data_IF_790878797963
#
_entry.id   IF_790878797963
#
_cell.length_a   1.000
_cell.length_b   1.000
_cell.length_c   1.000
_cell.angle_alpha   90.00
_cell.angle_beta   90.00
_cell.angle_gamma   90.00
#
_symmetry.space_group_name_H-M   'P 1'
#
loop_
_entity.id
_entity.type
_entity.pdbx_description
1 polymer ?
#
# COMPACT_ATOMS: atom_id res chain seq x y z
N UNK A 1 -3.71 -21.81 28.96
CA UNK A 1 -3.36 -21.72 27.60
C UNK A 1 -2.45 -20.73 27.20
N UNK A 2 -1.59 -20.89 26.37
CA UNK A 2 -0.04 -20.59 25.61
C UNK A 2 -1.07 -18.66 24.99
N UNK A 3 -0.78 -18.13 25.70
CA UNK A 3 -0.97 -16.54 25.07
C UNK A 3 -0.64 -16.51 23.70
N UNK A 4 -2.43 -16.04 22.75
CA UNK A 4 -1.82 -15.95 21.27
C UNK A 4 -0.90 -15.22 20.67
N UNK A 5 -0.06 -16.09 19.91
CA UNK A 5 1.10 -14.88 20.07
C UNK A 5 0.37 -13.85 18.50
N UNK A 6 1.05 -12.81 18.78
CA UNK A 6 0.62 -11.78 18.14
C UNK A 6 1.79 -12.03 16.15
N UNK A 7 0.34 -11.23 15.26
CA UNK A 7 0.71 -11.65 14.17
C UNK A 7 1.08 -10.29 13.14
N UNK A 8 2.03 -10.88 11.84
CA UNK A 8 2.26 -9.76 10.73
C UNK A 8 1.14 -9.83 10.32
N UNK A 9 0.01 -8.98 9.79
CA UNK A 9 -1.05 -9.11 8.71
C UNK A 9 -0.78 -7.92 7.64
N UNK A 10 -0.64 -8.73 6.18
CA UNK A 10 -0.76 -7.72 5.22
C UNK A 10 -1.87 -7.94 4.41
N UNK A 11 -2.45 -6.51 4.56
CA UNK A 11 -4.03 -6.02 3.68
C UNK A 11 -3.77 -5.27 2.52
N UNK A 12 -4.14 -5.99 1.25
CA UNK A 12 -3.35 -5.20 0.50
C UNK A 12 -4.33 -5.11 -1.00
N UNK A 13 -4.76 -4.11 -1.57
CA UNK A 13 -5.87 -4.21 -2.32
C UNK A 13 -5.01 -3.02 -3.94
N UNK A 14 -6.11 -3.45 -5.09
CA UNK A 14 -5.55 -2.26 -6.27
C UNK A 14 -5.69 -0.72 -5.40
N UNK A 15 -5.34 0.61 -6.39
CA UNK A 15 -5.53 1.71 -6.05
C UNK A 15 -7.23 1.88 -5.97
N UNK A 16 -8.01 2.50 -5.45
CA UNK A 16 -9.38 3.32 -4.60
C UNK A 16 -9.74 1.83 -3.92
N UNK A 17 -9.09 1.20 -3.25
CA UNK A 17 -10.00 -0.30 -2.64
C UNK A 17 -10.27 0.52 -1.13
N UNK A 18 -9.89 1.17 -1.09
CA UNK A 18 -10.07 1.83 0.59
C UNK A 18 -9.37 2.04 1.31
N UNK A 19 -8.04 1.06 1.12
CA UNK A 19 -6.86 0.78 2.05
C UNK A 19 -6.66 1.81 3.28
N UNK A 20 -5.92 2.89 3.37
CA UNK A 20 -5.49 3.88 3.94
C UNK A 20 -7.45 4.37 4.83
N UNK A 21 -8.60 3.97 4.52
CA UNK A 21 -9.70 4.04 5.02
C UNK A 21 -9.94 2.96 6.33
N UNK A 22 -9.52 2.13 5.77
CA UNK A 22 -9.20 0.71 6.57
C UNK A 22 -8.25 0.88 7.47
N UNK A 23 -7.67 1.15 7.29
CA UNK A 23 -6.52 1.44 8.09
C UNK A 23 -6.52 2.76 9.64
N UNK A 24 -7.32 3.54 8.61
CA UNK A 24 -7.71 4.55 10.26
C UNK A 24 -9.02 3.85 10.93
N UNK A 25 -10.17 3.32 10.36
CA UNK A 25 -11.24 2.43 11.01
C UNK A 25 -10.28 1.82 11.87
N UNK A 26 -9.27 0.81 11.24
CA UNK A 26 -8.81 0.05 12.38
C UNK A 26 -7.86 0.46 13.69
N UNK A 27 -7.58 1.87 13.40
CA UNK A 27 -6.92 2.57 14.36
C UNK A 27 -7.75 3.49 15.48
N UNK A 28 -8.86 3.18 14.71
CA UNK A 28 -10.14 4.19 15.72
C UNK A 28 -10.51 3.22 16.72
N UNK A 29 -10.51 1.96 16.44
CA UNK A 29 -10.93 0.65 17.02
C UNK A 29 -10.32 0.57 18.11
N UNK A 30 -9.20 0.46 18.15
CA UNK A 30 -8.16 -0.07 19.08
C UNK A 30 -8.10 1.16 19.56
N UNK A 31 -8.01 2.40 20.08
CA UNK A 31 -8.01 3.54 20.43
C UNK A 31 -9.34 3.81 21.39
N UNK A 32 -10.14 3.33 20.55
CA UNK A 32 -11.74 3.34 21.65
C UNK A 32 -11.78 2.00 22.65
N UNK A 33 -10.89 1.03 22.90
CA UNK A 33 -10.82 1.07 23.77
C UNK A 33 -9.40 1.08 24.71
N UNK A 34 -8.57 2.27 24.69
CA UNK A 34 -7.98 2.67 25.13
C UNK A 34 -6.54 1.88 25.05
N UNK A 35 -6.41 1.00 23.55
CA UNK A 35 -5.11 0.65 23.18
C UNK A 35 -4.53 1.75 22.15
N UNK A 36 -2.72 1.51 22.63
CA UNK A 36 -2.03 2.61 21.93
C UNK A 36 -1.71 2.18 20.45
N UNK A 37 -1.67 3.03 19.34
CA UNK A 37 -1.69 2.54 18.07
C UNK A 37 -0.29 3.74 17.26
N UNK A 38 0.90 2.55 17.23
CA UNK A 38 1.70 3.40 16.40
C UNK A 38 1.69 3.30 14.68
N UNK A 39 0.86 4.43 14.25
CA UNK A 39 0.46 4.69 12.55
C UNK A 39 1.69 5.52 12.47
N UNK A 40 2.25 4.56 10.70
CA UNK A 40 3.67 4.48 10.23
C UNK A 40 2.77 4.97 8.53
N UNK A 41 3.60 5.26 8.08
CA UNK A 41 3.72 5.64 6.54
C UNK A 41 5.16 6.02 5.76
N UNK A 42 5.28 5.43 4.84
CA UNK A 42 6.79 5.42 4.36
C UNK A 42 6.76 7.87 3.91
N UNK A 43 7.59 7.89 3.93
CA UNK A 43 8.71 9.13 3.54
C UNK A 43 7.73 9.54 1.95
N UNK A 44 8.35 8.42 1.25
CA UNK A 44 7.84 9.01 -0.38
C UNK A 44 6.41 9.13 -0.38
N UNK A 45 5.28 9.11 0.54
CA UNK A 45 3.88 9.58 0.51
C UNK A 45 4.06 10.80 0.75
N UNK A 46 3.53 12.03 0.50
CA UNK A 46 3.90 13.49 0.33
C UNK A 46 2.77 14.00 0.08
N UNK A 47 1.48 13.02 -0.43
CA UNK A 47 0.50 13.94 -1.36
C UNK A 47 -0.57 14.64 -0.20
N UNK A 48 -0.66 13.71 1.21
CA UNK A 48 -1.84 15.01 1.62
C UNK A 48 -0.63 15.64 2.61
N UNK A 49 0.64 16.04 2.86
CA UNK A 49 2.15 16.71 3.54
C UNK A 49 2.32 15.45 4.05
N UNK A 50 3.23 15.56 5.26
CA UNK A 50 4.68 15.08 5.59
C UNK A 50 4.23 13.94 6.32
N UNK A 51 3.24 14.45 7.84
CA UNK A 51 3.01 13.51 8.79
C UNK A 51 1.37 13.37 8.38
N UNK A 52 0.43 13.67 7.70
CA UNK A 52 -1.08 13.41 7.47
C UNK A 52 -0.63 12.30 6.53
N UNK A 53 -2.33 11.33 7.21
CA UNK A 53 -2.49 10.14 6.04
C UNK A 53 -4.33 10.97 6.23
N UNK A 54 -4.70 10.54 4.95
CA UNK A 54 -5.77 11.14 4.77
C UNK A 54 -6.46 9.70 3.79
N UNK A 55 -7.28 9.53 4.33
CA UNK A 55 -8.59 8.41 3.34
C UNK A 55 -9.50 9.55 2.73
N UNK A 56 -9.72 8.77 1.05
CA UNK A 56 -10.90 9.56 0.39
C UNK A 56 -12.11 9.66 0.57
N UNK A 57 -12.39 9.02 1.63
CA UNK A 57 -13.53 9.33 2.50
C UNK A 57 -13.36 10.29 3.55
N UNK A 58 -12.46 10.94 3.73
CA UNK A 58 -12.15 12.15 4.76
C UNK A 58 -11.85 11.87 6.29
N UNK A 59 -11.44 10.10 6.73
CA UNK A 59 -10.80 10.25 7.65
C UNK A 59 -9.46 10.58 7.22
N UNK A 60 -8.68 10.76 8.60
CA UNK A 60 -7.62 12.08 8.60
C UNK A 60 -6.96 11.14 9.57
N UNK A 61 -5.56 10.82 10.15
CA UNK A 61 -4.93 10.87 11.06
C UNK A 61 -3.33 11.24 10.99
N UNK A 62 -2.75 11.92 12.19
CA UNK A 62 -0.91 12.09 12.01
C UNK A 62 -0.34 10.43 12.21
N UNK A 63 0.62 10.46 11.12
CA UNK A 63 1.11 9.20 11.36
C UNK A 63 3.17 9.58 11.64
N UNK A 64 3.79 8.55 12.03
CA UNK A 64 5.12 8.89 12.02
C UNK A 64 5.72 8.85 10.68
N UNK A 65 6.45 9.03 10.15
CA UNK A 65 7.23 9.01 8.29
C UNK A 65 8.85 7.98 9.07
N UNK A 66 8.52 6.88 8.22
CA UNK A 66 9.51 6.57 8.02
C UNK A 66 10.31 6.23 6.69
N UNK A 67 11.82 6.74 6.46
CA UNK A 67 12.79 7.32 5.86
C UNK A 67 13.34 5.86 5.26
N UNK A 68 13.68 5.31 3.84
CA UNK A 68 14.34 4.67 4.01
C UNK A 68 15.64 3.98 4.37
N UNK A 69 16.57 5.27 4.81
CA UNK A 69 17.05 4.93 5.90
C UNK A 69 17.40 4.70 7.20
N UNK A 70 15.94 5.17 7.60
CA UNK A 70 15.19 4.88 9.12
C UNK A 70 15.12 2.90 9.55
N UNK A 71 15.76 2.73 11.10
CA UNK A 71 15.82 1.54 11.23
C UNK A 71 14.62 1.57 12.20
N UNK A 72 13.07 0.81 11.73
CA UNK A 72 11.69 0.58 12.80
C UNK A 72 12.05 0.52 14.08
N UNK A 73 12.81 -0.61 14.40
CA UNK A 73 13.38 -0.83 16.01
C UNK A 73 13.48 0.21 16.65
N UNK A 74 14.63 0.51 16.15
CA UNK A 74 15.44 1.99 16.98
C UNK A 74 14.32 3.05 17.27
N UNK A 75 13.52 3.04 15.84
CA UNK A 75 12.34 4.11 16.17
C UNK A 75 11.63 3.49 17.06
N UNK A 76 10.88 2.29 17.64
CA UNK A 76 9.95 1.92 18.14
C UNK A 76 10.65 1.68 19.53
N UNK A 77 11.96 1.61 19.94
CA UNK A 77 12.63 1.46 21.43
C UNK A 77 12.96 2.75 21.99
N UNK A 78 12.65 4.31 21.26
CA UNK A 78 13.00 5.55 21.04
C UNK A 78 11.97 5.88 21.69
N UNK A 79 10.52 5.58 20.84
CA UNK A 79 8.99 6.29 21.37
C UNK A 79 8.20 5.76 22.34
N UNK A 80 8.75 4.07 22.67
CA UNK A 80 8.23 3.65 23.69
C UNK A 80 7.17 2.28 23.30
N UNK A 81 6.39 1.93 24.10
CA UNK A 81 5.66 0.18 24.12
C UNK A 81 4.55 0.85 23.46
N UNK A 82 3.72 0.04 22.87
CA UNK A 82 2.50 0.35 21.92
C UNK A 82 1.50 -1.06 22.06
N UNK A 83 0.66 -1.05 22.03
CA UNK A 83 -0.15 -2.06 21.67
C UNK A 83 -0.51 -2.75 20.25
N UNK A 84 -0.38 -1.65 19.28
CA UNK A 84 -0.26 -2.11 17.77
C UNK A 84 0.60 -1.29 16.73
N UNK A 85 1.14 -2.19 15.60
CA UNK A 85 2.14 -0.97 14.51
C UNK A 85 0.47 -1.40 13.14
N UNK A 86 0.55 0.31 12.98
CA UNK A 86 -0.21 -0.11 11.60
C UNK A 86 0.79 0.89 10.56
N UNK A 87 0.59 0.49 9.11
CA UNK A 87 1.64 1.03 8.83
C UNK A 87 0.63 1.00 7.24
N UNK A 88 0.58 2.01 6.48
CA UNK A 88 -0.10 2.29 5.30
C UNK A 88 0.64 2.91 4.07
N UNK A 89 0.80 2.33 2.98
CA UNK A 89 1.44 2.66 1.97
C UNK A 89 2.81 1.32 2.13
N UNK A 90 2.95 0.43 2.73
CA UNK A 90 3.87 -0.37 3.13
C UNK A 90 4.68 -0.86 1.70
N UNK A 91 4.25 -0.94 0.67
CA UNK A 91 5.15 -1.22 -0.56
C UNK A 91 6.29 -0.65 -0.52
N UNK A 92 5.89 0.48 -0.42
CA UNK A 92 7.23 1.57 -0.08
C UNK A 92 8.46 1.19 0.69
N UNK A 93 8.31 0.10 2.04
CA UNK A 93 8.81 0.02 2.47
C UNK A 93 9.88 -0.80 2.09
N UNK A 94 11.51 -0.48 2.79
CA UNK A 94 12.58 -1.51 2.16
C UNK A 94 12.10 -2.76 2.57
N UNK A 95 12.61 -4.03 1.87
CA UNK A 95 11.96 -5.44 2.89
C UNK A 95 12.96 -5.41 3.99
N UNK A 96 14.43 -4.88 4.05
CA UNK A 96 15.09 -4.78 6.14
C UNK A 96 14.16 -4.41 6.58
N UNK A 97 13.53 -2.66 6.39
CA UNK A 97 12.39 -2.48 7.70
C UNK A 97 11.01 -4.02 7.50
N UNK A 98 10.99 -4.54 6.55
CA UNK A 98 9.76 -5.41 6.73
C UNK A 98 9.87 -6.59 7.71
N UNK A 99 11.47 -6.82 7.26
CA UNK A 99 12.00 -7.63 8.54
C UNK A 99 12.01 -6.79 9.61
N UNK A 100 12.28 -6.11 10.07
CA UNK A 100 12.11 -5.45 11.25
C UNK A 100 10.61 -5.45 11.79
N UNK A 101 9.94 -5.18 10.70
CA UNK A 101 8.37 -5.18 11.41
C UNK A 101 8.24 -6.56 11.90
N UNK A 102 8.55 -7.55 11.29
CA UNK A 102 8.56 -9.03 12.03
C UNK A 102 9.06 -8.89 12.81
N UNK A 103 10.46 -8.51 13.37
CA UNK A 103 10.83 -8.89 14.47
C UNK A 103 10.31 -8.55 15.59
N UNK A 104 9.64 -7.09 15.53
CA UNK A 104 8.62 -6.20 16.74
C UNK A 104 7.68 -7.44 17.13
N UNK A 105 6.79 -8.20 15.74
CA UNK A 105 6.30 -9.18 15.88
C UNK A 105 6.61 -10.27 16.83
N UNK A 106 7.59 -11.33 16.44
CA UNK A 106 8.31 -12.33 16.83
C UNK A 106 8.84 -12.00 18.82
N UNK A 107 9.37 -10.88 18.76
CA UNK A 107 10.33 -10.31 19.70
C UNK A 107 9.44 -9.56 20.77
N UNK A 108 8.33 -8.72 20.13
CA UNK A 108 7.79 -7.88 21.27
C UNK A 108 6.69 -8.35 21.58
N UNK A 109 6.25 -9.16 20.91
CA UNK A 109 4.76 -9.53 20.99
C UNK A 109 3.87 -8.61 19.97
N UNK A 110 4.17 -7.98 19.49
CA UNK A 110 3.37 -6.51 19.04
C UNK A 110 2.72 -6.99 17.51
N UNK A 111 1.22 -7.20 17.25
CA UNK A 111 0.50 -7.00 16.05
C UNK A 111 1.02 -5.78 15.38
N UNK A 112 1.67 -6.42 13.98
CA UNK A 112 1.89 -5.16 12.77
C UNK A 112 0.55 -5.53 11.71
N UNK A 113 0.17 -4.72 11.33
CA UNK A 113 -0.85 -4.27 10.35
C UNK A 113 -0.50 -3.33 9.25
N UNK A 114 -0.22 -4.31 7.64
CA UNK A 114 0.46 -3.82 6.84
C UNK A 114 -0.70 -3.38 5.35
N UNK A 115 -0.75 -1.95 5.27
CA UNK A 115 -1.50 -1.77 3.93
C UNK A 115 -1.34 -1.47 3.12
N UNK A 116 -1.18 -1.77 1.87
CA UNK A 116 -0.52 -1.58 0.64
C UNK A 116 -1.02 -1.99 -0.77
N UNK A 117 -0.29 -1.68 -2.02
CA UNK A 117 -0.57 -1.97 -2.85
C UNK A 117 0.21 -3.20 -3.36
N UNK A 118 -0.25 -4.63 -3.70
CA UNK A 118 0.70 -5.63 -4.58
C UNK A 118 1.84 -5.14 -5.38
N UNK A 119 1.08 -4.52 -6.45
CA UNK A 119 2.08 -4.57 -7.73
C UNK A 119 1.86 -3.07 -8.24
N UNK A 120 2.78 -2.57 -9.03
CA UNK A 120 2.76 -1.38 -10.04
C UNK A 120 1.75 -1.32 -11.10
N UNK A 121 1.84 -0.24 -11.85
CA UNK A 121 1.34 -0.69 -12.65
C UNK A 121 1.93 -1.39 -14.02
N UNK A 122 2.77 -1.64 -13.75
CA UNK A 122 3.35 -3.11 -15.08
C UNK A 122 3.00 -4.50 -14.46
N UNK A 123 2.36 -4.81 -13.73
CA UNK A 123 2.10 -5.84 -12.61
C UNK A 123 3.01 -6.56 -12.23
N UNK A 124 4.39 -5.59 -11.64
CA UNK A 124 5.75 -6.21 -10.84
C UNK A 124 5.11 -6.10 -9.79
N UNK A 125 5.35 -6.65 -8.22
CA UNK A 125 5.34 -6.86 -7.31
C UNK A 125 6.76 -5.77 -6.97
N UNK A 126 6.33 -5.20 -5.48
CA UNK A 126 6.79 -3.91 -4.80
C UNK A 126 7.88 -4.65 -4.38
N UNK A 127 9.18 -4.01 -3.92
CA UNK A 127 10.08 -4.62 -3.30
C UNK A 127 9.42 -4.78 -1.69
N UNK A 128 8.46 -4.32 -0.78
CA UNK A 128 8.20 -4.46 0.62
C UNK A 128 6.75 -5.45 0.66
N UNK A 129 6.47 -4.90 -0.42
CA UNK A 129 5.09 -6.29 -0.69
C UNK A 129 5.30 -7.16 -1.24
N UNK A 130 6.47 -7.42 -1.73
CA UNK A 130 7.19 -9.16 -2.06
C UNK A 130 7.45 -9.26 -0.70
N UNK A 131 8.21 -8.77 0.32
CA UNK A 131 8.82 -9.21 1.43
C UNK A 131 7.34 -9.64 2.22
N UNK A 132 6.32 -9.11 1.99
CA UNK A 132 5.38 -8.83 3.03
C UNK A 132 4.62 -10.44 2.73
N UNK A 133 4.77 -10.11 1.20
CA UNK A 133 3.92 -12.05 0.91
C UNK A 133 5.26 -13.43 1.30
N UNK A 134 6.23 -13.02 1.45
CA UNK A 134 6.54 -13.83 2.54
C UNK A 134 6.84 -14.46 3.48
N UNK A 135 6.43 -12.81 4.35
CA UNK A 135 6.44 -12.98 5.87
C UNK A 135 5.05 -13.14 6.71
N UNK A 136 4.26 -12.42 5.97
CA UNK A 136 3.31 -12.63 6.95
C UNK A 136 2.31 -13.54 7.41
N UNK A 137 1.68 -13.57 8.36
CA UNK A 137 1.08 -14.69 9.03
C UNK A 137 -0.38 -14.67 8.14
N UNK A 138 -1.10 -13.67 7.32
CA UNK A 138 -2.26 -13.53 7.45
C UNK A 138 -2.09 -12.57 6.18
N UNK A 139 -2.84 -13.05 5.31
CA UNK A 139 -2.94 -12.10 4.03
C UNK A 139 -3.74 -12.01 3.33
N UNK A 140 -4.52 -10.99 3.36
CA UNK A 140 -5.93 -10.94 2.60
C UNK A 140 -5.82 -9.51 1.40
N UNK A 141 -6.92 -9.77 0.64
CA UNK A 141 -7.02 -9.06 -0.51
C UNK A 141 -8.39 -7.66 -0.03
N UNK A 142 -7.78 -6.67 -0.05
CA UNK A 142 -9.30 -5.59 -0.30
C UNK A 142 -9.61 -5.69 -1.35
N UNK A 143 -11.22 -5.81 -2.03
CA UNK A 143 -11.69 -6.08 -3.23
C UNK A 143 -11.77 -4.31 -3.60
N UNK A 144 -11.53 -4.36 -5.28
CA UNK A 144 -12.21 -3.26 -6.16
C UNK A 144 -13.04 -3.53 -7.33
N UNK A 145 -13.80 -2.86 -7.70
CA UNK A 145 -14.08 -3.28 -8.67
C UNK A 145 -13.64 -2.14 -10.47
N UNK A 146 -13.41 -2.93 -11.13
CA UNK A 146 -13.20 -2.19 -12.51
C UNK A 146 -14.84 -2.11 -13.21
N UNK A 147 -13.98 -0.62 -14.04
CA UNK A 147 -15.37 -0.08 -15.07
C UNK A 147 -16.26 -0.95 -15.38
N UNK A 148 -15.63 -2.29 -15.94
CA UNK A 148 -16.23 -3.49 -16.50
C UNK A 148 -17.11 -4.11 -15.45
N UNK A 149 -17.16 -4.09 -14.16
CA UNK A 149 -18.07 -4.81 -12.45
C UNK A 149 -17.07 -5.52 -12.17
N UNK A 150 -16.29 -5.99 -13.13
CA UNK A 150 -15.26 -7.33 -12.76
C UNK A 150 -14.70 -6.91 -11.47
N UNK A 151 -13.49 -7.64 -10.75
CA UNK A 151 -12.69 -7.32 -9.73
C UNK A 151 -11.35 -6.31 -10.09
N UNK A 152 -11.07 -5.77 -9.87
CA UNK A 152 -9.78 -4.67 -10.34
C UNK A 152 -8.59 -5.17 -9.36
N UNK A 153 -6.96 -5.57 -10.51
CA UNK A 153 -6.40 -6.19 -9.78
C UNK A 153 -4.79 -5.54 -10.34
N UNK A 154 -4.93 -4.59 -11.54
CA UNK A 154 -4.06 -4.13 -11.98
C UNK A 154 -4.18 -2.36 -11.38
N UNK A 155 -3.10 -1.52 -11.20
CA UNK A 155 -2.81 -0.38 -10.97
C UNK A 155 -2.57 0.13 -12.77
N UNK A 156 -3.41 0.67 -13.26
CA UNK A 156 -3.09 0.97 -14.47
C UNK A 156 -2.58 2.67 -14.42
N UNK A 157 -1.77 3.28 -15.02
CA UNK A 157 -1.37 4.48 -14.82
C UNK A 157 -1.34 4.78 -16.21
N UNK A 158 -2.62 5.93 -15.91
CA UNK A 158 -2.58 6.84 -16.99
C UNK A 158 -1.78 8.32 -17.88
N UNK A 159 -1.59 8.30 -18.65
CA UNK A 159 -1.57 9.94 -18.75
C UNK A 159 -2.35 11.05 -19.12
N UNK A 160 -1.88 12.71 -19.40
CA UNK A 160 -3.09 13.37 -19.42
C UNK A 160 -4.23 13.47 -20.63
N UNK A 161 -4.14 12.14 -21.58
CA UNK A 161 -4.45 11.79 -22.52
C UNK A 161 -5.57 10.90 -22.37
N UNK A 162 -5.23 10.07 -21.37
CA UNK A 162 -6.28 8.54 -20.71
C UNK A 162 -5.37 7.15 -21.09
N UNK A 163 -4.47 7.41 -21.67
CA UNK A 163 -4.00 6.23 -22.44
C UNK A 163 -2.51 5.49 -21.46
N UNK A 164 -3.02 4.29 -21.41
CA UNK A 164 -2.47 3.47 -20.30
C UNK A 164 -0.90 3.53 -21.01
N UNK A 165 -0.01 4.34 -19.68
CA UNK A 165 1.51 4.13 -19.73
C UNK A 165 2.01 2.82 -19.68
N UNK A 166 2.68 2.22 -20.70
CA UNK A 166 3.85 0.91 -20.44
C UNK A 166 5.12 0.84 -19.99
N UNK A 167 5.31 2.22 -20.13
CA UNK A 167 7.14 2.37 -19.53
C UNK A 167 7.31 3.19 -18.83
N UNK A 168 8.36 3.35 -18.02
CA UNK A 168 8.36 4.38 -16.84
C UNK A 168 9.24 3.65 -15.29
N UNK A 169 10.09 5.04 -14.70
CA UNK A 169 9.81 4.52 -13.14
C UNK A 169 8.82 3.73 -12.60
N UNK A 170 8.53 2.65 -11.22
CA UNK A 170 8.00 2.13 -10.97
C UNK A 170 7.38 2.71 -10.31
N UNK A 171 8.06 3.71 -9.34
CA UNK A 171 6.88 5.54 -8.69
C UNK A 171 7.07 6.18 -8.94
N UNK A 172 5.82 6.44 -9.35
CA UNK A 172 5.52 8.45 -10.42
C UNK A 172 4.71 8.79 -8.78
N UNK A 173 5.18 10.03 -8.27
CA UNK A 173 4.45 10.66 -7.54
C UNK A 173 3.46 11.66 -8.23
N UNK A 174 2.38 11.20 -9.09
CA UNK A 174 1.38 11.86 -9.81
C UNK A 174 0.04 11.76 -8.73
N UNK A 175 -0.57 12.30 -9.23
CA UNK A 175 -2.11 13.02 -8.09
C UNK A 175 -2.64 11.28 -8.02
N UNK A 176 -3.99 10.74 -7.51
CA UNK A 176 -4.80 10.17 -7.88
C UNK A 176 -5.54 10.02 -9.07
N UNK A 177 -5.43 11.14 -10.05
CA UNK A 177 -5.84 11.11 -11.50
C UNK A 177 -5.01 10.55 -12.29
N UNK A 178 -3.86 10.01 -12.48
CA UNK A 178 -3.04 9.43 -13.00
C UNK A 178 -3.14 7.87 -13.05
N UNK A 179 -3.84 7.23 -12.29
CA UNK A 179 -3.94 5.85 -11.89
C UNK A 179 -5.20 5.35 -12.23
N UNK A 180 -5.76 4.03 -12.59
CA UNK A 180 -7.56 3.64 -12.25
C UNK A 180 -6.38 2.15 -12.61
N UNK A 181 -8.02 2.07 -11.28
CA UNK A 181 -8.12 0.56 -11.06
C UNK A 181 -8.88 -0.39 -11.77
N UNK A 182 -7.77 -1.15 -12.76
CA UNK A 182 -8.79 -2.01 -14.00
C UNK A 182 -8.23 -3.83 -13.31
N UNK A 183 -9.33 -4.31 -14.06
CA UNK A 183 -9.48 -6.10 -14.40
C UNK A 183 -8.23 -5.91 -15.61
N UNK A 184 -7.33 -7.13 -15.47
CA UNK A 184 -6.56 -7.71 -15.96
C UNK A 184 -6.66 -7.71 -17.42
N UNK A 185 -8.09 -8.15 -17.88
CA UNK A 185 -8.67 -7.92 -19.32
C UNK A 185 -8.99 -6.72 -19.56
N UNK A 186 -9.34 -6.25 -19.29
CA UNK A 186 -9.62 -4.43 -19.74
C UNK A 186 -8.30 -4.02 -19.87
N UNK A 187 -7.23 -3.79 -19.03
CA UNK A 187 -6.12 -3.32 -18.70
C UNK A 187 -5.02 -3.86 -20.39
N UNK A 188 -5.22 -5.01 -20.53
CA UNK A 188 -4.53 -5.65 -22.00
C UNK A 188 -5.40 -5.20 -22.82
N UNK A 189 -6.66 -5.13 -23.05
CA UNK A 189 -7.59 -4.47 -24.05
C UNK A 189 -6.92 -3.01 -24.84
N UNK A 190 -6.78 -2.32 -23.42
CA UNK A 190 -6.30 -1.05 -23.62
C UNK A 190 -4.74 -0.48 -24.16
N UNK A 191 -3.94 -1.72 -23.42
CA UNK A 191 -2.85 -1.70 -24.00
C UNK A 191 -2.41 -1.84 -25.43
N UNK A 192 -3.53 -2.95 -25.76
CA UNK A 192 -3.43 -3.64 -27.38
C UNK A 192 -4.03 -2.51 -28.09
N UNK A 193 -5.11 -1.56 -28.08
CA UNK A 193 -5.81 -0.42 -29.19
C UNK A 193 -4.91 0.81 -29.05
N UNK A 194 -3.73 1.00 -27.92
CA UNK A 194 -2.74 2.54 -28.05
C UNK A 194 -1.39 1.59 -29.04
N UNK A 195 -1.04 0.20 -29.00
CA UNK A 195 -0.45 0.10 -29.66
C UNK A 195 -0.66 0.25 -31.45
N UNK A 196 -1.63 -0.48 -31.15
CA UNK A 196 -2.62 -0.69 -32.90
C UNK A 196 -2.58 0.78 -33.41
N UNK A 197 -3.13 2.12 -32.63
CA UNK A 197 -3.21 3.23 -32.69
C UNK A 197 -1.92 3.98 -32.69
N UNK A 198 -0.81 3.93 -32.18
CA UNK A 198 0.04 4.09 -32.05
C UNK A 198 1.48 3.52 -34.11
N UNK A 199 0.98 2.26 -34.00
CA UNK A 199 1.37 1.47 -35.47
C UNK A 199 0.89 2.55 -36.53
N UNK A 200 -0.23 2.52 -36.59
CA UNK A 200 -1.29 3.42 -37.93
C UNK A 200 -0.73 4.72 -38.17
N UNK A 201 -0.40 5.67 -36.34
CA UNK A 201 0.34 6.83 -37.05
C UNK A 201 1.63 7.32 -37.33
N UNK A 202 2.91 6.04 -36.85
CA UNK A 202 3.84 6.05 -37.84
C UNK A 202 3.98 5.61 -38.96
N UNK A 203 2.75 4.77 -39.66
CA UNK A 203 2.56 4.45 -41.03
C UNK A 203 2.22 5.75 -41.72
N UNK A 204 1.59 6.87 -41.42
CA UNK A 204 1.04 8.29 -42.28
C UNK A 204 2.50 9.28 -41.95
#
# INVERSE_FOLDING_TARGET
MPAEMAKLYFKYGAMGSSKTAQALITKFNYEERGMDVWLLKPSIDSRDGETLLRSRIGLEATADVVRPEDDIRALYAARGRHDVVIVDECQFLTPEQIEQLRQLVDEENLPVLCFGLRTDFLTHLFPGSRRLFELADSITEIKTICECGSKATVNARIDGEGRVVTEGAQVFLGGNDSYVAMCHACWRKRIARERAERAERARK
#
